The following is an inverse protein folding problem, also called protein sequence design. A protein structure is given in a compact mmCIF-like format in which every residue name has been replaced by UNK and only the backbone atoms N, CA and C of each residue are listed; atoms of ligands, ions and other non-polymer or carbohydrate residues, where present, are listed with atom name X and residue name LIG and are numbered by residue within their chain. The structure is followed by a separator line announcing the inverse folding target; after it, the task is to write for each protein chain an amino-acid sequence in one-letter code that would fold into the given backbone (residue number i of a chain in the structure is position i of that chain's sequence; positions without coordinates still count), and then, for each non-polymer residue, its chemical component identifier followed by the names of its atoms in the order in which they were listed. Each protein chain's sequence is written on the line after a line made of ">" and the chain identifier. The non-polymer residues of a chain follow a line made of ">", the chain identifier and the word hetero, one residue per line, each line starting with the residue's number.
data_IF_601853249140
#
_entry.id   IF_601853249140
#
_cell.length_a   1.000
_cell.length_b   1.000
_cell.length_c   1.000
_cell.angle_alpha   90.00
_cell.angle_beta   90.00
_cell.angle_gamma   90.00
#
_symmetry.space_group_name_H-M   'P 1'
#
loop_
_entity.id
_entity.type
_entity.pdbx_description
1 polymer ?
#
# COMPACT_ATOMS: atom_id res chain seq x y z
N UNK A 1 1.80 -8.43 14.95
CA UNK A 1 3.01 -8.48 14.57
C UNK A 1 3.12 -9.87 13.78
N UNK A 2 3.34 -11.04 13.92
CA UNK A 2 3.85 -12.08 13.61
C UNK A 2 3.40 -12.36 12.02
N UNK A 3 2.47 -12.55 11.97
CA UNK A 3 1.76 -12.47 10.22
C UNK A 3 2.76 -11.65 9.43
N UNK A 4 2.88 -10.28 9.45
CA UNK A 4 3.38 -9.53 8.77
C UNK A 4 5.40 -10.12 9.02
N UNK A 5 6.28 -10.38 9.96
CA UNK A 5 7.15 -10.55 10.08
C UNK A 5 7.48 -11.98 9.35
N UNK A 6 6.09 -13.17 9.70
CA UNK A 6 6.29 -14.52 9.02
C UNK A 6 5.99 -14.05 7.17
N UNK A 7 5.39 -13.24 7.13
CA UNK A 7 5.34 -13.50 5.72
C UNK A 7 6.39 -12.24 4.92
N UNK A 8 7.52 -11.67 5.60
CA UNK A 8 8.38 -11.45 5.19
C UNK A 8 9.64 -12.25 5.22
N UNK A 9 9.67 -12.91 6.12
CA UNK A 9 10.64 -14.42 6.22
C UNK A 9 10.87 -15.17 5.07
N UNK A 10 9.24 -15.14 4.48
CA UNK A 10 8.70 -16.10 3.69
C UNK A 10 9.05 -15.53 2.32
N UNK A 11 9.20 -14.75 2.16
CA UNK A 11 9.28 -13.66 0.52
C UNK A 11 10.95 -13.23 0.99
N UNK A 12 11.49 -12.78 1.95
CA UNK A 12 12.65 -12.26 1.73
C UNK A 12 13.79 -13.36 3.00
N UNK A 13 13.82 -14.55 2.60
CA UNK A 13 14.31 -15.62 3.52
C UNK A 13 15.62 -15.24 3.76
N UNK A 14 16.18 -15.23 4.93
CA UNK A 14 17.51 -14.73 5.65
C UNK A 14 18.69 -15.02 4.74
N UNK A 15 19.06 -16.26 4.62
CA UNK A 15 19.30 -17.25 3.97
C UNK A 15 20.17 -16.23 2.35
N UNK A 16 18.77 -15.52 2.16
CA UNK A 16 19.30 -14.79 0.30
C UNK A 16 19.36 -13.80 -0.10
N UNK A 17 19.91 -13.33 -0.81
CA UNK A 17 19.72 -12.05 -1.01
C UNK A 17 18.84 -11.34 -1.76
N UNK A 18 18.70 -10.27 -1.81
CA UNK A 18 17.17 -9.44 -2.24
C UNK A 18 17.26 -9.79 -3.77
N UNK A 19 18.07 -10.67 -4.58
CA UNK A 19 17.87 -10.92 -5.99
C UNK A 19 18.04 -12.46 -5.88
N UNK A 20 17.64 -13.60 -4.52
CA UNK A 20 17.50 -14.79 -4.40
C UNK A 20 18.94 -15.21 -4.52
N UNK A 21 19.91 -15.09 -4.42
CA UNK A 21 20.90 -15.49 -4.46
C UNK A 21 21.78 -16.09 -2.75
N UNK A 22 22.31 -17.44 -2.94
CA UNK A 22 22.49 -17.70 -1.32
C UNK A 22 23.87 -16.60 -0.92
N UNK A 23 23.69 -16.17 0.34
CA UNK A 23 24.01 -15.11 1.30
C UNK A 23 25.80 -15.96 1.58
N UNK A 24 26.83 -14.81 0.92
CA UNK A 24 28.30 -15.40 1.13
C UNK A 24 28.13 -14.67 2.81
N UNK A 25 27.55 -13.68 3.58
CA UNK A 25 28.25 -13.33 4.80
C UNK A 25 26.28 -13.55 5.43
N UNK A 26 26.86 -14.08 6.86
CA UNK A 26 25.97 -13.60 7.79
C UNK A 26 25.19 -12.36 7.75
N UNK A 27 23.72 -13.02 8.05
CA UNK A 27 22.72 -11.68 8.09
C UNK A 27 23.38 -10.26 9.53
N UNK A 28 23.61 -9.21 9.15
CA UNK A 28 24.09 -8.71 10.18
C UNK A 28 25.45 -8.17 9.78
N UNK A 29 25.97 -9.00 8.88
CA UNK A 29 27.50 -8.40 8.71
C UNK A 29 27.92 -7.84 7.79
N UNK A 30 26.67 -6.46 7.76
CA UNK A 30 26.95 -5.37 7.27
C UNK A 30 26.25 -4.02 7.98
N UNK A 31 27.12 -2.77 6.97
CA UNK A 31 26.00 -1.94 8.10
C UNK A 31 24.66 -2.17 7.47
N UNK A 32 24.11 -1.40 9.43
CA UNK A 32 22.37 -1.39 9.29
C UNK A 32 21.66 -0.32 8.26
N UNK A 33 20.76 -1.38 7.80
CA UNK A 33 19.99 -0.42 6.62
C UNK A 33 18.88 0.15 7.50
N UNK A 34 18.09 1.60 6.85
CA UNK A 34 17.35 2.33 7.59
C UNK A 34 16.09 1.82 8.27
N UNK A 35 15.72 0.44 7.61
CA UNK A 35 14.95 -0.61 8.17
C UNK A 35 15.12 -1.52 9.14
N UNK A 36 15.92 -1.69 9.46
CA UNK A 36 16.32 -2.91 10.31
C UNK A 36 15.51 -3.69 10.96
N UNK A 37 14.57 -3.36 11.60
CA UNK A 37 13.64 -4.48 12.63
C UNK A 37 12.42 -4.50 11.70
N UNK A 38 11.55 -5.34 12.19
CA UNK A 38 10.03 -5.52 11.66
C UNK A 38 9.09 -5.14 11.68
N UNK A 39 9.57 -3.98 12.85
CA UNK A 39 8.48 -3.29 13.06
C UNK A 39 8.66 -1.69 12.52
N UNK A 40 9.53 -1.42 12.15
CA UNK A 40 10.33 -0.16 11.58
C UNK A 40 9.55 -0.46 9.81
N UNK A 41 9.91 -1.97 9.50
CA UNK A 41 9.22 -2.33 8.12
C UNK A 41 8.04 -2.19 8.32
N UNK A 42 6.97 -2.45 8.97
CA UNK A 42 5.56 -2.68 8.83
C UNK A 42 5.48 -0.76 8.93
N UNK A 43 5.91 -0.04 10.37
CA UNK A 43 5.41 1.21 10.45
C UNK A 43 5.54 1.93 8.95
N UNK A 44 6.34 2.04 8.65
CA UNK A 44 7.10 2.54 7.25
C UNK A 44 5.92 2.25 5.82
N UNK A 45 5.75 0.96 6.37
CA UNK A 45 4.39 0.87 4.99
C UNK A 45 2.83 1.02 5.29
N UNK A 46 2.36 0.91 6.77
CA UNK A 46 1.50 1.35 6.82
C UNK A 46 0.97 2.90 7.21
N UNK A 47 2.06 3.82 7.04
CA UNK A 47 2.41 5.09 7.00
C UNK A 47 2.03 5.61 5.52
N UNK A 48 3.05 4.98 4.65
CA UNK A 48 2.47 5.01 3.67
C UNK A 48 1.39 4.40 3.06
N UNK A 49 0.49 3.64 2.98
CA UNK A 49 -0.92 3.02 2.90
C UNK A 49 -2.20 4.21 3.56
N UNK A 50 -1.61 4.95 4.47
CA UNK A 50 -2.66 5.30 5.12
C UNK A 50 -2.92 6.87 5.12
N UNK A 51 -1.65 7.68 4.40
CA UNK A 51 -1.34 9.23 4.15
C UNK A 51 -0.94 9.14 2.65
N UNK A 52 -0.57 8.13 1.39
CA UNK A 52 -0.39 8.54 0.40
C UNK A 52 0.78 9.83 0.21
N UNK A 53 1.69 9.64 0.94
CA UNK A 53 2.37 10.71 0.56
C UNK A 53 3.05 10.59 -0.45
N UNK A 54 4.04 11.73 -0.90
CA UNK A 54 4.89 11.62 -2.60
C UNK A 54 6.13 10.69 -1.57
N UNK A 55 6.86 9.81 -2.27
CA UNK A 55 7.69 9.59 -1.91
C UNK A 55 8.98 10.10 -1.45
N UNK A 56 9.59 11.17 -2.11
CA UNK A 56 10.16 12.78 -1.61
C UNK A 56 10.15 12.19 -0.11
N UNK A 57 8.72 13.44 0.18
CA UNK A 57 8.15 13.40 1.75
C UNK A 57 8.12 12.06 2.28
N UNK A 58 7.74 10.95 2.07
CA UNK A 58 7.68 9.64 2.75
C UNK A 58 9.44 9.44 3.39
N UNK A 59 10.19 9.56 2.24
CA UNK A 59 11.65 9.26 2.16
C UNK A 59 12.21 9.93 3.46
N UNK A 60 11.78 11.48 3.31
CA UNK A 60 12.81 11.99 4.43
C UNK A 60 12.09 12.58 5.74
N UNK A 61 10.57 11.58 6.28
CA UNK A 61 10.00 10.88 6.98
C UNK A 61 11.06 9.72 7.90
N UNK A 62 11.91 8.94 7.07
CA UNK A 62 12.24 7.82 7.11
C UNK A 62 13.99 7.96 7.35
N UNK A 63 14.32 9.26 6.85
CA UNK A 63 16.06 9.31 6.76
C UNK A 63 16.51 8.55 5.63
N UNK A 64 15.20 8.19 4.44
CA UNK A 64 15.72 7.79 2.81
C UNK A 64 15.78 8.43 1.96
N UNK A 65 16.43 8.86 0.61
CA UNK A 65 16.32 8.93 -0.31
C UNK A 65 15.25 8.63 -1.01
N UNK A 66 14.68 9.49 -2.11
CA UNK A 66 13.17 8.96 -2.54
C UNK A 66 13.25 8.14 -3.62
N UNK A 67 14.45 7.47 -3.94
CA UNK A 67 14.85 5.90 -5.03
C UNK A 67 14.65 5.18 -3.70
N UNK A 68 15.24 5.09 -2.79
CA UNK A 68 15.53 3.96 -1.29
C UNK A 68 13.51 3.93 -1.26
N UNK A 69 13.40 4.93 -0.54
CA UNK A 69 11.10 4.71 -0.26
C UNK A 69 10.69 3.92 -1.20
N UNK A 70 10.82 4.37 -2.56
CA UNK A 70 10.59 3.64 -3.23
C UNK A 70 10.70 2.02 -3.70
N UNK A 71 12.03 1.99 -3.13
CA UNK A 71 12.20 0.30 -3.28
C UNK A 71 11.81 -0.38 -2.23
N UNK A 72 11.92 0.66 -0.60
CA UNK A 72 11.03 -0.22 0.21
C UNK A 72 9.43 -0.38 0.24
N UNK A 73 8.67 0.72 -0.17
CA UNK A 73 7.27 1.04 -0.70
C UNK A 73 6.60 -0.36 -1.91
N UNK A 74 7.89 -0.36 -2.80
CA UNK A 74 7.69 -1.78 -4.11
C UNK A 74 8.01 -3.15 -3.11
N UNK A 75 8.82 -3.25 -2.46
CA UNK A 75 9.41 -4.66 -1.23
C UNK A 75 8.14 -4.60 -0.51
N UNK A 76 7.71 -3.47 0.18
CA UNK A 76 6.75 -4.39 1.64
C UNK A 76 5.42 -4.29 1.53
N UNK A 77 5.14 -3.56 -0.06
CA UNK A 77 3.22 -3.64 0.00
C UNK A 77 2.95 -4.85 -0.36
N UNK A 78 3.75 -6.15 -1.12
CA UNK A 78 3.45 -7.27 -1.42
C UNK A 78 3.48 -8.42 -0.13
N UNK A 79 4.43 -7.65 1.23
CA UNK A 79 4.45 -8.71 2.14
C UNK A 79 3.09 -7.92 2.74
N UNK A 80 2.73 -6.62 3.20
CA UNK A 80 1.81 -6.19 3.83
C UNK A 80 0.35 -6.69 3.12
N UNK A 81 0.04 -6.73 1.74
CA UNK A 81 -0.72 -7.43 1.40
C UNK A 81 -0.85 -8.98 1.62
N UNK A 82 0.23 -9.84 1.93
CA UNK A 82 0.05 -11.59 2.23
C UNK A 82 0.08 -11.45 3.87
N UNK A 83 0.44 -10.21 4.96
CA UNK A 83 -0.10 -10.61 5.96
C UNK A 83 -1.69 -9.86 6.19
N UNK A 84 -2.14 -9.58 5.61
CA UNK A 84 -3.32 -8.98 5.93
C UNK A 84 -4.24 -10.01 5.53
N UNK A 85 -3.64 -10.63 4.55
CA UNK A 85 -4.72 -11.97 3.73
C UNK A 85 -4.89 -13.08 5.07
N UNK A 86 -3.60 -13.69 5.14
CA UNK A 86 -3.39 -14.58 6.04
C UNK A 86 -4.37 -14.30 7.72
N UNK A 87 -4.49 -12.81 7.80
CA UNK A 87 -4.87 -11.99 9.02
C UNK A 87 -6.88 -11.95 8.52
N UNK A 88 -7.06 -12.58 7.29
CA UNK A 88 -8.30 -12.51 7.09
C UNK A 88 -9.21 -11.40 6.92
N UNK A 89 -8.00 -10.13 7.18
CA UNK A 89 -7.99 -8.51 7.21
C UNK A 89 -7.72 -7.93 5.55
N UNK A 90 -7.67 -8.89 4.69
CA UNK A 90 -7.35 -8.30 3.35
C UNK A 90 -8.67 -7.43 2.60
N UNK A 91 -8.66 -6.03 2.17
CA UNK A 91 -10.20 -5.82 1.44
C UNK A 91 -10.20 -6.34 0.49
N UNK A 92 -11.73 -6.00 0.33
CA UNK A 92 -12.92 -7.04 -0.66
C UNK A 92 -12.33 -5.78 -1.87
N UNK A 93 -11.99 -6.92 -2.57
CA UNK A 93 -12.22 -6.47 -4.39
C UNK A 93 -13.02 -5.97 -5.45
N UNK A 94 -14.26 -7.31 -5.26
CA UNK A 94 -15.54 -7.26 -6.16
C UNK A 94 -16.22 -6.28 -5.20
N UNK A 95 -16.57 -5.36 -6.15
CA UNK A 95 -17.73 -4.05 -5.48
C UNK A 95 -18.64 -4.52 -5.02
N UNK A 96 -19.00 -6.17 -5.72
CA UNK A 96 -20.23 -6.60 -5.76
C UNK A 96 -20.57 -7.28 -4.42
N UNK A 97 -19.68 -7.77 -3.88
CA UNK A 97 -19.19 -8.11 -2.14
C UNK A 97 -18.56 -7.78 -1.50
N UNK A 98 -18.03 -6.18 -1.29
CA UNK A 98 -17.99 -5.54 -0.42
C UNK A 98 -19.09 -4.61 0.69
N UNK A 99 -20.03 -4.62 -0.25
CA UNK A 99 -21.63 -4.43 -0.05
C UNK A 99 -21.97 -5.16 1.12
N UNK A 100 -21.69 -6.69 1.18
CA UNK A 100 -21.91 -7.79 2.15
C UNK A 100 -20.93 -8.12 2.73
N UNK A 101 -19.36 -7.22 2.88
CA UNK A 101 -18.21 -7.83 3.65
C UNK A 101 -18.21 -7.28 5.08
N UNK A 102 -18.08 -8.48 5.99
CA UNK A 102 -17.83 -8.19 7.46
C UNK A 102 -16.91 -7.00 7.65
N UNK A 103 -15.44 -6.74 7.05
CA UNK A 103 -14.72 -5.84 7.25
C UNK A 103 -14.84 -4.69 6.41
N UNK A 104 -15.71 -4.75 5.65
CA UNK A 104 -16.49 -3.17 4.89
C UNK A 104 -17.03 -2.48 6.08
N UNK A 105 -18.02 -3.41 6.64
CA UNK A 105 -19.37 -3.06 7.48
C UNK A 105 -18.68 -2.41 8.62
N UNK A 106 -17.79 -2.97 9.44
CA UNK A 106 -16.80 -2.96 10.35
C UNK A 106 -15.79 -1.75 10.60
N UNK A 107 -16.12 -0.91 9.52
CA UNK A 107 -15.48 0.35 9.51
C UNK A 107 -15.73 2.14 9.48
N UNK A 108 -17.48 1.42 9.95
CA UNK A 108 -17.64 3.31 10.47
C UNK A 108 -19.00 3.78 9.65
N UNK A 109 -19.46 4.83 9.42
CA UNK A 109 -20.51 5.15 8.63
C UNK A 109 -20.48 5.22 7.31
N UNK A 110 -20.60 5.15 6.43
CA UNK A 110 -21.03 5.46 4.96
C UNK A 110 -20.16 6.53 4.38
N UNK A 111 -18.90 5.28 3.54
CA UNK A 111 -17.92 6.22 2.72
C UNK A 111 -18.56 7.23 2.29
N UNK A 112 -18.56 8.36 2.44
CA UNK A 112 -18.98 9.47 1.45
C UNK A 112 -17.90 9.57 0.39
N UNK A 113 -17.89 8.92 -0.81
CA UNK A 113 -16.86 9.29 -1.91
C UNK A 113 -16.93 10.23 -2.45
N UNK A 114 -16.16 11.03 -2.25
CA UNK A 114 -16.14 12.68 -2.65
C UNK A 114 -15.72 12.58 -3.76
N UNK A 115 -16.78 12.79 -4.71
CA UNK A 115 -17.19 12.48 -6.13
C UNK A 115 -16.71 14.19 -6.94
N UNK A 116 -14.96 13.97 -6.80
CA UNK A 116 -14.34 15.16 -7.63
C UNK A 116 -15.04 14.93 -9.06
N UNK A 117 -16.27 16.28 -9.00
CA UNK A 117 -16.69 16.71 -10.42
C UNK A 117 -15.36 17.00 -11.65
N UNK A 118 -15.40 16.10 -12.44
CA UNK A 118 -14.64 15.92 -13.66
C UNK A 118 -14.92 17.03 -14.68
N UNK A 119 -13.99 18.24 -15.05
CA UNK A 119 -14.44 19.08 -16.58
C UNK A 119 -14.41 17.80 -17.59
N UNK A 120 -15.82 18.00 -18.13
CA UNK A 120 -16.10 17.25 -19.23
C UNK A 120 -16.12 18.59 -20.59
N UNK A 121 -15.77 18.34 -21.80
CA UNK A 121 -16.12 19.22 -22.56
C UNK A 121 -17.78 19.11 -22.86
N UNK A 122 -18.01 20.43 -22.72
CA UNK A 122 -19.80 20.95 -23.36
C UNK A 122 -19.83 20.64 -24.65
N UNK A 123 -20.79 19.40 -24.68
CA UNK A 123 -21.29 18.69 -26.62
C UNK A 123 -21.98 20.24 -26.66
N UNK A 124 -21.37 20.64 -28.04
CA UNK A 124 -21.70 21.88 -28.87
C UNK A 124 -23.06 21.44 -29.83
N UNK A 125 -23.72 20.12 -29.55
CA UNK A 125 -25.04 19.70 -30.04
C UNK A 125 -25.87 20.42 -29.15
N UNK A 126 -26.78 20.80 -28.80
CA UNK A 126 -28.15 21.52 -27.95
C UNK A 126 -28.73 20.26 -27.48
N UNK A 127 -29.14 19.27 -27.94
CA UNK A 127 -30.00 17.96 -27.99
C UNK A 127 -29.20 17.24 -26.53
N UNK A 128 -27.46 16.64 -26.54
CA UNK A 128 -26.69 16.60 -25.97
C UNK A 128 -26.77 16.78 -24.66
N UNK A 129 -26.56 18.61 -24.60
CA UNK A 129 -26.32 19.67 -23.69
C UNK A 129 -27.82 19.53 -22.78
N UNK A 130 -28.89 19.25 -23.38
CA UNK A 130 -29.77 19.68 -22.31
C UNK A 130 -29.94 17.79 -21.57
N UNK A 131 -29.65 16.67 -22.39
CA UNK A 131 -29.78 15.42 -20.83
C UNK A 131 -28.58 15.37 -20.04
N UNK A 132 -27.46 16.02 -20.25
CA UNK A 132 -26.56 16.16 -19.35
C UNK A 132 -26.79 17.26 -18.50
N UNK A 133 -27.23 18.40 -18.28
CA UNK A 133 -27.45 19.26 -17.68
C UNK A 133 -28.79 19.33 -17.04
N UNK A 134 -28.62 19.26 -15.79
CA UNK A 134 -30.18 18.61 -14.40
C UNK A 134 -29.87 19.96 -13.43
N UNK A 135 -30.14 21.09 -14.37
CA UNK A 135 -30.40 22.51 -13.92
C UNK A 135 -31.52 22.76 -14.43
#
# INVERSE_FOLDING_TARGET
>A
MPAFQTAYEQKYPPNLTQEGKPRQRQIGGGAPGALPKSEDKLFFILVYQKTNPLQTMHGLHFGLSQPQANDWIHRLLPVLQQALRTLGEAPERDARRVATSDLARAGGPDLTMDGSERRRQRPKDHAQQKKHYSG
#
